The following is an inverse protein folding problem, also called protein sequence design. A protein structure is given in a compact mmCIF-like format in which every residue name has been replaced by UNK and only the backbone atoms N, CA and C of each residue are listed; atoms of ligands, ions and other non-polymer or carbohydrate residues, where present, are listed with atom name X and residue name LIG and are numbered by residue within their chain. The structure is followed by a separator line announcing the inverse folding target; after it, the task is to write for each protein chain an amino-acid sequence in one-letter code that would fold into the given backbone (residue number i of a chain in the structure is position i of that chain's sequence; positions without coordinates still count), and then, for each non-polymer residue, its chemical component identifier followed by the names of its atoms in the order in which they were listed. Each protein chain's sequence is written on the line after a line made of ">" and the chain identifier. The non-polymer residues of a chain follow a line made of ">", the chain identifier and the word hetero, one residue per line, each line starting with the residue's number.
data_IF_929179600052
#
_entry.id   IF_929179600052
#
_cell.length_a   1.000
_cell.length_b   1.000
_cell.length_c   1.000
_cell.angle_alpha   90.00
_cell.angle_beta   90.00
_cell.angle_gamma   90.00
#
_symmetry.space_group_name_H-M   'P 1'
#
loop_
_entity.id
_entity.type
_entity.pdbx_description
1 polymer ?
#
# COMPACT_ATOMS: atom_id res chain seq x y z
N UNK A 1 6.29 -17.87 -16.02
CA UNK A 1 5.59 -16.15 -15.54
C UNK A 1 4.32 -15.85 -16.54
N UNK A 2 3.65 -15.97 -16.25
CA UNK A 2 2.30 -14.69 -16.83
C UNK A 2 2.96 -13.60 -17.38
N UNK A 3 2.90 -13.12 -18.59
CA UNK A 3 2.67 -12.00 -19.10
C UNK A 3 2.32 -10.88 -18.55
N UNK A 4 3.44 -9.93 -17.66
CA UNK A 4 3.11 -9.01 -16.46
C UNK A 4 2.24 -8.03 -17.43
N UNK A 5 2.20 -7.94 -18.82
CA UNK A 5 0.86 -7.29 -19.66
C UNK A 5 -0.60 -7.59 -19.51
N UNK A 6 -0.96 -8.92 -19.24
CA UNK A 6 -1.57 -9.40 -19.43
C UNK A 6 -2.20 -9.27 -17.96
N UNK A 7 -1.45 -9.37 -16.89
CA UNK A 7 -2.02 -9.58 -15.15
C UNK A 7 -2.24 -8.04 -15.17
N UNK A 8 -1.72 -6.76 -15.33
CA UNK A 8 -1.89 -5.92 -15.13
C UNK A 8 -3.15 -5.22 -16.25
N UNK A 9 -3.71 -5.78 -17.27
CA UNK A 9 -4.78 -5.41 -18.33
C UNK A 9 -5.76 -5.72 -17.76
N UNK A 10 -5.43 -7.22 -17.00
CA UNK A 10 -6.78 -8.26 -16.27
C UNK A 10 -7.30 -7.44 -15.11
N UNK A 11 -6.25 -7.08 -14.67
CA UNK A 11 -6.83 -6.17 -13.33
C UNK A 11 -7.13 -4.76 -12.95
N UNK A 12 -6.17 -4.16 -13.73
CA UNK A 12 -6.84 -2.48 -13.74
C UNK A 12 -7.59 -2.02 -14.88
N UNK A 13 -8.17 -1.07 -14.47
CA UNK A 13 -8.93 -0.24 -15.42
C UNK A 13 -8.16 0.28 -16.27
N UNK A 14 -8.39 0.89 -17.25
CA UNK A 14 -8.04 1.78 -18.67
C UNK A 14 -7.08 2.73 -17.35
N UNK A 15 -7.69 3.58 -16.54
CA UNK A 15 -7.21 4.69 -16.25
C UNK A 15 -6.02 4.11 -15.42
N UNK A 16 -6.45 3.57 -14.56
CA UNK A 16 -5.02 2.70 -13.96
C UNK A 16 -4.17 2.38 -14.56
N UNK A 17 -4.38 1.83 -15.95
CA UNK A 17 -3.22 1.62 -16.56
C UNK A 17 -2.09 2.20 -16.90
N UNK A 18 -3.27 3.28 -17.87
CA UNK A 18 -2.87 4.30 -18.53
C UNK A 18 -1.76 5.17 -17.41
N UNK A 19 -2.30 5.17 -16.33
CA UNK A 19 -1.26 5.79 -15.06
C UNK A 19 0.31 5.03 -14.49
N UNK A 20 -0.02 3.88 -14.19
CA UNK A 20 0.60 2.87 -14.27
C UNK A 20 1.94 2.98 -15.22
N UNK A 21 1.29 2.65 -16.64
CA UNK A 21 2.44 2.58 -18.51
C UNK A 21 3.25 3.90 -18.25
N UNK A 22 2.28 5.19 -17.97
CA UNK A 22 3.04 6.91 -17.99
C UNK A 22 4.77 6.76 -17.10
N UNK A 23 5.01 6.06 -16.32
CA UNK A 23 5.73 5.21 -15.67
C UNK A 23 6.68 4.60 -16.49
N UNK A 24 7.60 4.93 -17.95
CA UNK A 24 8.74 3.38 -18.24
C UNK A 24 9.30 3.12 -17.49
N UNK A 25 9.38 2.42 -16.30
CA UNK A 25 10.00 1.02 -15.85
C UNK A 25 9.91 -0.21 -15.81
N UNK A 26 10.06 -0.73 -16.60
CA UNK A 26 9.66 -2.23 -16.39
C UNK A 26 9.87 -3.19 -15.47
N UNK A 27 10.66 -2.89 -13.96
CA UNK A 27 10.80 -3.51 -13.49
C UNK A 27 9.47 -3.20 -12.20
N UNK A 28 9.36 -1.56 -12.34
CA UNK A 28 8.24 -1.67 -11.17
C UNK A 28 6.71 -2.00 -11.66
N UNK A 29 6.45 -2.46 -13.17
CA UNK A 29 5.72 -3.20 -13.88
C UNK A 29 5.61 -4.38 -13.30
N UNK A 30 6.75 -5.30 -13.83
CA UNK A 30 6.96 -6.46 -12.84
C UNK A 30 6.70 -6.48 -11.18
N UNK A 31 7.24 -5.63 -10.77
CA UNK A 31 6.81 -5.62 -8.97
C UNK A 31 5.28 -5.20 -8.82
N UNK A 32 4.61 -4.67 -9.52
CA UNK A 32 3.02 -4.77 -9.00
C UNK A 32 2.30 -5.77 -9.94
N UNK A 33 2.85 -6.41 -10.94
CA UNK A 33 2.41 -7.92 -11.63
C UNK A 33 2.55 -9.21 -10.48
N UNK A 34 3.48 -8.60 -9.88
CA UNK A 34 3.98 -10.25 -8.66
C UNK A 34 3.29 -9.66 -7.05
N UNK A 35 2.70 -8.25 -7.33
CA UNK A 35 1.93 -8.15 -5.70
C UNK A 35 0.87 -8.49 -6.17
N UNK A 36 0.13 -8.10 -7.29
CA UNK A 36 -1.19 -8.67 -7.55
C UNK A 36 -1.46 -10.48 -7.75
N UNK A 37 -0.30 -11.32 -8.06
CA UNK A 37 -0.48 -12.54 -8.12
C UNK A 37 -0.47 -12.78 -6.50
N UNK A 38 0.69 -12.16 -6.08
CA UNK A 38 0.53 -12.63 -4.81
C UNK A 38 -0.49 -12.46 -3.68
N UNK A 39 -0.71 -11.44 -3.77
CA UNK A 39 -2.65 -10.53 -2.91
C UNK A 39 -3.90 -11.07 -3.35
N UNK A 40 -3.64 -10.93 -4.55
CA UNK A 40 -5.17 -11.68 -5.50
C UNK A 40 -6.17 -10.49 -5.24
N UNK A 41 -5.64 -8.98 -5.22
CA UNK A 41 -6.62 -8.01 -3.88
C UNK A 41 -7.98 -8.08 -5.22
N UNK A 42 -8.57 -7.25 -4.88
CA UNK A 42 -10.25 -6.75 -5.45
C UNK A 42 -9.81 -6.56 -6.78
N UNK A 43 -9.72 -4.92 -6.71
CA UNK A 43 -8.99 -3.85 -7.47
C UNK A 43 -7.90 -3.42 -7.00
N UNK A 44 -6.57 -2.76 -8.42
CA UNK A 44 -6.02 -2.09 -8.22
C UNK A 44 -6.07 -0.48 -8.49
N UNK A 45 -5.85 0.01 -7.72
CA UNK A 45 -5.94 1.67 -7.55
C UNK A 45 -4.43 2.38 -7.62
N UNK A 46 -4.35 3.56 -9.00
CA UNK A 46 -3.02 4.16 -9.01
C UNK A 46 -3.26 5.50 -8.70
N UNK A 47 -2.67 6.02 -7.53
CA UNK A 47 -3.01 7.19 -7.23
C UNK A 47 -1.81 8.30 -7.71
N UNK A 48 -2.11 9.65 -8.18
CA UNK A 48 -0.90 10.28 -8.56
C UNK A 48 -1.02 11.87 -7.65
N UNK A 49 -1.99 12.09 -6.23
CA UNK A 49 -1.65 13.12 -6.12
C UNK A 49 -2.50 13.75 -6.46
N UNK A 50 -3.74 13.72 -7.33
CA UNK A 50 -4.23 15.08 -8.32
C UNK A 50 -5.82 14.67 -7.11
N UNK A 51 -6.20 16.40 -7.14
CA UNK A 51 -6.95 16.09 -6.09
C UNK A 51 -8.53 15.30 -5.85
N UNK A 52 -8.58 14.52 -7.44
CA UNK A 52 -9.42 13.91 -7.68
C UNK A 52 -9.12 12.60 -7.11
N UNK A 53 -7.74 12.31 -7.07
CA UNK A 53 -7.13 11.12 -6.70
C UNK A 53 -7.47 11.14 -4.84
N UNK A 54 -7.35 11.91 -3.81
CA UNK A 54 -7.04 12.41 -3.24
C UNK A 54 -8.82 12.13 -2.20
N UNK A 55 -9.76 13.32 -2.79
CA UNK A 55 -10.99 13.15 -2.76
C UNK A 55 -11.32 11.57 -2.77
N UNK A 56 -11.42 10.76 -3.99
CA UNK A 56 -11.43 9.61 -4.06
C UNK A 56 -11.21 8.85 -2.49
N UNK A 57 -9.84 8.62 -2.03
CA UNK A 57 -9.13 8.18 -1.30
C UNK A 57 -10.04 8.53 0.52
N UNK A 58 -10.18 10.10 0.19
CA UNK A 58 -11.31 10.31 1.63
C UNK A 58 -12.05 10.18 1.91
N UNK A 59 -13.10 9.70 0.68
CA UNK A 59 -14.38 9.37 0.64
C UNK A 59 -14.71 7.69 1.43
N UNK A 60 -13.58 7.17 0.35
CA UNK A 60 -13.30 5.49 0.66
C UNK A 60 -13.29 5.57 2.22
N UNK A 61 -11.91 6.15 2.89
CA UNK A 61 -11.79 6.05 4.32
C UNK A 61 -12.96 6.20 5.63
N UNK A 62 -13.92 7.23 4.89
CA UNK A 62 -14.95 7.65 5.13
C UNK A 62 -16.59 6.56 4.90
N UNK A 63 -16.47 6.29 4.13
CA UNK A 63 -17.72 4.71 3.42
C UNK A 63 -17.03 3.66 3.75
N UNK A 64 -15.57 3.86 4.08
CA UNK A 64 -15.23 1.84 4.62
C UNK A 64 -15.07 2.15 5.93
N UNK A 65 -15.56 3.27 6.93
CA UNK A 65 -15.92 2.87 8.28
C UNK A 65 -14.68 3.17 9.29
N UNK A 66 -13.68 3.85 8.49
CA UNK A 66 -12.24 3.61 9.56
C UNK A 66 -12.42 5.55 10.15
N UNK A 67 -12.93 6.22 9.07
CA UNK A 67 -12.88 7.52 9.35
C UNK A 67 -14.50 8.43 9.85
N UNK A 68 -13.95 9.18 10.56
CA UNK A 68 -15.88 9.50 11.17
C UNK A 68 -15.75 11.54 10.79
N UNK A 69 -16.64 11.62 10.22
CA UNK A 69 -16.61 13.29 10.33
C UNK A 69 -16.80 13.75 11.69
N UNK A 70 -15.94 15.24 11.78
CA UNK A 70 -16.03 16.10 13.46
C UNK A 70 -16.98 17.28 12.52
N UNK A 71 -17.35 18.15 13.67
CA UNK A 71 -18.11 19.15 13.44
C UNK A 71 -16.97 20.40 12.85
N UNK A 72 -15.58 20.83 12.87
CA UNK A 72 -14.72 21.36 12.06
C UNK A 72 -14.49 20.21 10.53
N UNK A 73 -14.59 21.21 9.45
CA UNK A 73 -14.89 20.89 7.89
C UNK A 73 -13.39 20.45 7.54
N UNK A 74 -13.36 19.18 6.61
CA UNK A 74 -11.74 18.48 6.46
C UNK A 74 -11.48 17.75 7.58
N UNK A 75 -11.91 17.77 9.44
CA UNK A 75 -11.27 17.08 10.10
C UNK A 75 -12.37 15.69 10.44
N UNK A 76 -11.57 14.90 10.79
CA UNK A 76 -12.29 13.08 10.73
C UNK A 76 -10.93 12.64 12.41
N UNK A 77 -11.89 11.82 12.75
CA UNK A 77 -11.56 10.75 14.12
C UNK A 77 -11.65 9.73 13.81
N UNK A 78 -10.97 8.44 14.35
CA UNK A 78 -10.90 6.63 13.76
C UNK A 78 -10.12 6.10 15.36
N UNK A 79 -10.83 5.02 15.50
CA UNK A 79 -10.21 4.18 16.46
C UNK A 79 -9.63 2.54 15.89
N UNK A 80 -8.30 2.81 16.59
CA UNK A 80 -7.49 1.57 16.24
C UNK A 80 -8.00 0.41 16.90
N UNK A 81 -7.73 -0.60 16.01
CA UNK A 81 -8.16 -1.75 16.71
C UNK A 81 -7.50 -2.43 18.24
N UNK A 82 -8.32 -2.64 19.56
CA UNK A 82 -7.80 -2.93 21.00
C UNK A 82 -6.09 -3.50 20.77
N UNK A 83 -5.48 -4.23 19.76
CA UNK A 83 -4.52 -4.96 19.79
C UNK A 83 -3.34 -4.13 18.90
N UNK A 84 -3.78 -3.02 18.43
CA UNK A 84 -2.71 -2.13 17.21
C UNK A 84 -3.11 -0.80 17.68
N UNK A 85 -2.31 -0.34 18.86
CA UNK A 85 -2.60 1.07 19.36
C UNK A 85 -1.29 1.79 19.30
N UNK A 86 -0.40 0.95 19.03
CA UNK A 86 1.36 1.82 19.00
C UNK A 86 1.88 0.83 18.32
N UNK A 87 2.72 1.10 17.48
CA UNK A 87 3.82 0.49 17.09
C UNK A 87 4.49 -0.81 18.01
N UNK A 88 4.74 -1.85 17.44
CA UNK A 88 4.83 -3.08 18.14
C UNK A 88 6.95 -3.47 17.72
N UNK A 89 7.88 -3.41 18.20
CA UNK A 89 9.65 -3.38 18.32
C UNK A 89 9.27 -4.09 18.85
N UNK A 90 8.45 -5.35 18.66
CA UNK A 90 9.21 -6.78 19.35
C UNK A 90 8.98 -7.24 17.80
N UNK A 91 7.96 -7.21 16.87
CA UNK A 91 7.98 -7.44 15.54
C UNK A 91 8.45 -6.69 14.76
N UNK A 92 8.70 -5.36 14.78
CA UNK A 92 9.98 -4.48 13.82
C UNK A 92 11.39 -5.11 13.83
N UNK A 93 11.66 -6.07 12.86
CA UNK A 93 13.02 -6.39 12.63
C UNK A 93 14.04 -5.86 11.31
N UNK A 94 15.08 -5.59 12.11
CA UNK A 94 16.13 -5.51 10.65
C UNK A 94 16.92 -6.87 10.23
N UNK A 95 16.21 -7.35 8.91
CA UNK A 95 17.17 -8.56 8.02
C UNK A 95 18.30 -8.06 7.68
N UNK A 96 19.12 -8.77 8.68
CA UNK A 96 21.27 -8.88 8.30
C UNK A 96 21.05 -9.79 7.64
N UNK A 97 21.87 -9.80 6.72
CA UNK A 97 23.19 -10.46 6.08
C UNK A 97 24.16 -11.41 7.08
N UNK A 98 24.09 -12.33 6.71
CA UNK A 98 24.57 -13.69 8.22
C UNK A 98 25.92 -13.14 8.58
N UNK A 99 26.46 -12.93 9.96
CA UNK A 99 27.29 -12.77 10.41
C UNK A 99 27.59 -10.89 10.52
N UNK A 100 25.96 -10.30 10.26
CA UNK A 100 26.46 -8.75 10.53
C UNK A 100 25.27 -8.66 11.67
N UNK A 101 26.05 -8.16 12.86
CA UNK A 101 25.61 -7.77 13.96
C UNK A 101 25.47 -6.59 14.52
N UNK A 102 24.64 -5.59 14.82
CA UNK A 102 24.06 -4.33 15.05
C UNK A 102 24.12 -4.38 16.04
N UNK A 103 24.27 -5.12 17.32
CA UNK A 103 24.37 -5.52 18.59
C UNK A 103 22.66 -5.44 19.16
N UNK A 104 22.57 -5.46 20.54
CA UNK A 104 21.62 -6.23 21.12
C UNK A 104 20.33 -4.98 21.30
N UNK A 105 20.78 -4.19 21.58
CA UNK A 105 19.47 -3.00 21.40
C UNK A 105 18.99 -2.87 19.70
N UNK A 106 19.42 -3.51 19.04
CA UNK A 106 18.41 -3.47 17.76
C UNK A 106 18.29 -4.96 17.54
N UNK A 107 16.92 -5.06 17.22
CA UNK A 107 16.02 -6.58 17.15
C UNK A 107 16.49 -6.82 15.63
N UNK A 108 17.04 -7.84 15.77
CA UNK A 108 17.90 -7.98 14.54
C UNK A 108 17.58 -9.79 14.11
N UNK A 109 17.91 -10.07 12.45
CA UNK A 109 17.38 -12.02 12.44
C UNK A 109 17.97 -11.42 11.23
N UNK A 110 18.55 -13.03 10.50
CA UNK A 110 19.43 -13.04 9.22
C UNK A 110 18.03 -13.97 8.47
#
# INVERSE_FOLDING_TARGET
>A
MANVTEILKEKLDSKNLDKLMAIGNAKMHEFVANSIELTTPDSVFVCTDSQEDLDYIRNLASNGGGEHKLAIEGHTYHFDGYNDQARDPARTKYLLPKGVDLGESLNSMD
#
